data_IF_613820333035
#
_entry.id   IF_613820333035
#
_cell.length_a   1.000
_cell.length_b   1.000
_cell.length_c   1.000
_cell.angle_alpha   90.00
_cell.angle_beta   90.00
_cell.angle_gamma   90.00
#
_symmetry.space_group_name_H-M   'P 1'
#
loop_
_entity.id
_entity.type
_entity.pdbx_description
1 polymer ?
#
# COMPACT_ATOMS: atom_id res chain seq x y z
N UNK A 1 -31.29 -7.67 -5.29
CA UNK A 1 -29.75 -7.62 -5.00
C UNK A 1 -29.31 -5.84 -4.60
N UNK A 2 -28.91 -5.97 -3.62
CA UNK A 2 -28.17 -5.12 -2.66
C UNK A 2 -26.86 -4.15 -3.49
N UNK A 3 -27.20 -2.62 -3.41
CA UNK A 3 -26.52 -2.13 -4.54
C UNK A 3 -25.58 -1.63 -3.22
N UNK A 4 -24.97 -1.98 -2.43
CA UNK A 4 -24.13 -1.47 -1.56
C UNK A 4 -22.67 -2.02 -1.84
N UNK A 5 -21.98 -1.59 -3.06
CA UNK A 5 -20.95 -2.17 -2.99
C UNK A 5 -20.13 -0.68 -2.60
N UNK A 6 -19.16 -0.98 -1.91
CA UNK A 6 -17.79 -0.55 -1.29
C UNK A 6 -16.59 -0.59 -1.93
N UNK A 7 -16.34 0.05 -2.33
CA UNK A 7 -15.15 0.47 -2.76
C UNK A 7 -13.79 0.50 -2.15
N UNK A 8 -12.81 -0.28 -2.90
CA UNK A 8 -11.21 -0.39 -1.86
C UNK A 8 -10.16 0.44 -3.05
N UNK A 9 -9.27 1.21 -2.99
CA UNK A 9 -8.27 1.24 -3.54
C UNK A 9 -7.04 0.73 -2.86
N UNK A 10 -6.65 -0.14 -4.08
CA UNK A 10 -4.87 -0.70 -3.74
C UNK A 10 -3.71 0.08 -4.46
N UNK A 11 -2.66 0.07 -3.72
CA UNK A 11 -1.42 0.60 -4.05
C UNK A 11 -0.68 -0.39 -4.00
N UNK A 12 -0.31 -0.53 -5.24
CA UNK A 12 0.37 -2.24 -5.66
C UNK A 12 2.00 -1.17 -6.64
N UNK A 13 3.11 -2.33 -6.25
CA UNK A 13 4.10 -2.06 -7.18
C UNK A 13 4.67 -3.10 -8.03
N UNK A 14 4.89 -3.28 -9.03
CA UNK A 14 5.73 -4.58 -9.64
C UNK A 14 6.95 -4.03 -9.97
N UNK A 15 8.04 -5.03 -9.75
CA UNK A 15 9.48 -4.91 -9.62
C UNK A 15 9.54 -5.23 -11.92
N UNK A 16 10.92 -4.83 -11.95
CA UNK A 16 11.08 -5.04 -13.47
C UNK A 16 11.54 -6.51 -13.46
N UNK A 17 11.45 -7.35 -12.71
CA UNK A 17 11.65 -8.65 -12.95
C UNK A 17 10.65 -9.37 -12.95
N UNK A 18 9.17 -9.12 -12.47
CA UNK A 18 7.98 -9.16 -12.72
C UNK A 18 7.65 -9.69 -10.48
N UNK A 19 8.59 -9.51 -9.82
CA UNK A 19 8.18 -9.87 -8.63
C UNK A 19 7.22 -8.77 -7.99
N UNK A 20 6.85 -8.86 -7.46
CA UNK A 20 6.05 -7.52 -6.34
C UNK A 20 6.49 -7.19 -4.93
N UNK A 21 5.63 -5.94 -4.65
CA UNK A 21 5.86 -5.46 -3.12
C UNK A 21 4.70 -5.79 -2.53
N UNK A 22 4.54 -6.14 -1.19
CA UNK A 22 3.35 -5.83 -0.45
C UNK A 22 2.17 -4.78 -0.92
N UNK A 23 1.34 -5.11 -1.07
CA UNK A 23 0.25 -3.92 -1.54
C UNK A 23 -0.10 -3.52 -0.21
N UNK A 24 -0.51 -1.66 -0.55
CA UNK A 24 -1.57 -0.91 0.83
C UNK A 24 -2.78 -0.78 0.01
N UNK A 25 -3.75 -0.89 0.92
CA UNK A 25 -4.93 -1.28 0.89
C UNK A 25 -5.52 0.15 1.80
N UNK A 26 -6.38 1.23 1.61
CA UNK A 26 -7.37 2.47 1.17
C UNK A 26 -8.78 2.09 1.07
N UNK A 27 -9.26 2.12 2.77
CA UNK A 27 -10.50 2.31 2.87
C UNK A 27 -11.40 3.55 2.98
N UNK A 28 -12.87 3.54 2.14
CA UNK A 28 -13.63 4.64 2.72
C UNK A 28 -13.54 4.51 4.16
N UNK A 29 -13.36 5.99 4.60
CA UNK A 29 -14.04 5.86 6.22
C UNK A 29 -12.91 6.65 6.97
N UNK A 30 -13.20 6.92 8.14
CA UNK A 30 -12.77 7.97 9.45
C UNK A 30 -11.89 7.66 9.88
N UNK A 31 -12.14 5.59 10.48
CA UNK A 31 -11.67 5.39 11.12
C UNK A 31 -11.47 3.54 11.07
N UNK A 32 -10.99 2.23 11.28
CA UNK A 32 -10.67 1.40 11.08
C UNK A 32 -10.46 0.74 12.68
N UNK A 33 -10.73 -0.86 12.96
CA UNK A 33 -10.20 -1.10 14.16
C UNK A 33 -8.98 -1.77 13.56
N UNK A 34 -7.60 -1.32 15.06
CA UNK A 34 -6.38 -1.75 14.30
C UNK A 34 -6.14 -3.57 14.11
N UNK A 35 -6.91 -3.40 15.28
CA UNK A 35 -6.55 -5.30 15.40
C UNK A 35 -7.05 -6.38 13.68
N UNK A 36 -8.12 -5.87 12.81
CA UNK A 36 -8.10 -6.33 11.66
C UNK A 36 -6.61 -6.56 10.63
N UNK A 37 -5.86 -5.45 11.01
CA UNK A 37 -5.01 -5.56 9.97
C UNK A 37 -3.13 -6.32 10.79
N UNK A 38 -3.25 -6.86 11.84
CA UNK A 38 -2.49 -7.46 12.68
C UNK A 38 -1.65 -8.62 12.04
N UNK A 39 -2.53 -9.19 10.68
CA UNK A 39 -1.87 -10.59 9.90
C UNK A 39 -0.75 -10.51 9.42
N UNK A 40 -0.32 -9.23 8.60
CA UNK A 40 0.75 -9.21 7.87
C UNK A 40 1.53 -7.69 8.49
N UNK A 41 3.03 -7.56 9.24
CA UNK A 41 3.23 -5.88 9.44
C UNK A 41 3.59 -5.52 7.89
N UNK A 42 4.05 -6.22 6.89
CA UNK A 42 4.69 -5.60 5.19
C UNK A 42 3.58 -4.74 5.09
N UNK A 43 2.31 -5.21 5.33
CA UNK A 43 1.08 -4.77 4.54
C UNK A 43 0.58 -3.46 5.40
N UNK A 44 0.19 -2.37 4.48
CA UNK A 44 -0.26 -1.03 5.05
C UNK A 44 -1.52 -0.59 4.99
N UNK A 45 -2.23 0.05 5.59
CA UNK A 45 -3.90 -0.12 5.60
C UNK A 45 -4.30 1.00 6.13
N UNK A 46 -4.78 2.21 5.17
CA UNK A 46 -5.02 3.68 5.57
C UNK A 46 -6.63 3.55 5.43
N UNK A 47 -7.48 4.89 6.02
CA UNK A 47 -8.47 5.29 5.87
C UNK A 47 -8.92 6.65 5.38
N UNK A 48 -9.72 7.03 4.61
CA UNK A 48 -9.57 8.58 3.84
C UNK A 48 -10.68 8.86 3.60
N UNK A 49 -11.44 9.11 3.84
CA UNK A 49 -13.08 9.88 3.75
C UNK A 49 -13.95 9.31 2.61
N UNK A 50 -13.20 9.42 1.43
CA UNK A 50 -13.46 9.16 -0.04
C UNK A 50 -12.78 7.53 -0.46
N UNK A 51 -12.01 6.79 -0.11
CA UNK A 51 -11.21 5.54 -0.51
C UNK A 51 -10.27 6.06 -1.14
N UNK A 52 -9.79 7.02 -1.86
CA UNK A 52 -8.69 7.48 -2.34
C UNK A 52 -7.35 7.79 -1.87
N UNK A 53 -6.55 7.77 -2.58
CA UNK A 53 -5.24 8.25 -2.22
C UNK A 53 -4.96 9.14 -2.13
N UNK A 54 -4.23 10.10 -1.22
CA UNK A 54 -3.70 11.90 -1.04
C UNK A 54 -2.21 11.31 -1.12
N UNK A 55 -1.63 13.34 -0.76
CA UNK A 55 -0.09 13.47 -0.42
C UNK A 55 0.40 12.49 0.95
N UNK A 56 -0.84 12.54 1.99
CA UNK A 56 -0.10 11.83 3.00
C UNK A 56 -0.53 9.90 2.95
N UNK A 57 -1.27 9.49 2.54
CA UNK A 57 -1.19 7.80 2.05
C UNK A 57 -0.24 7.15 0.91
N UNK A 58 0.19 8.66 0.41
CA UNK A 58 1.58 8.16 -0.76
C UNK A 58 2.59 8.50 -0.33
N UNK A 59 2.99 9.43 0.63
CA UNK A 59 4.04 9.43 1.34
C UNK A 59 4.27 8.64 2.43
N UNK A 60 3.36 8.00 2.70
CA UNK A 60 3.40 6.93 4.25
C UNK A 60 3.43 5.66 3.59
N UNK A 61 2.80 5.15 2.73
CA UNK A 61 2.97 3.91 1.45
C UNK A 61 4.44 4.13 1.25
N UNK A 62 5.11 4.78 0.59
CA UNK A 62 6.78 5.52 -0.14
C UNK A 62 7.50 5.14 0.64
N UNK A 63 7.30 5.99 2.15
CA UNK A 63 8.17 5.43 3.51
C UNK A 63 8.11 4.37 3.81
N UNK A 64 7.02 3.43 4.44
CA UNK A 64 6.84 2.14 4.91
C UNK A 64 6.62 0.79 3.92
N UNK A 65 6.44 1.04 2.84
CA UNK A 65 6.17 -0.06 1.93
C UNK A 65 7.22 -0.13 1.05
N UNK A 66 7.63 1.27 0.15
CA UNK A 66 8.13 1.08 -1.18
C UNK A 66 9.96 1.23 -0.51
N UNK A 67 10.12 2.13 -0.17
CA UNK A 67 11.46 1.81 0.35
C UNK A 67 12.17 0.66 0.87
N UNK A 68 11.84 -0.02 2.10
CA UNK A 68 12.34 -1.06 3.07
C UNK A 68 12.12 -2.08 1.90
N UNK A 69 10.89 -2.28 1.36
CA UNK A 69 11.01 -3.79 0.28
C UNK A 69 11.83 -3.60 -0.91
N UNK A 70 11.67 -2.76 -1.40
CA UNK A 70 12.50 -2.65 -2.65
C UNK A 70 14.32 -2.28 -2.54
N UNK A 71 14.32 -2.38 -1.07
CA UNK A 71 15.63 -2.44 -1.00
C UNK A 71 16.15 -3.65 -0.36
N UNK A 72 15.46 -4.06 0.18
CA UNK A 72 15.27 -6.11 0.81
C UNK A 72 15.73 -6.64 -0.65
N UNK A 73 14.64 -6.44 -1.82
CA UNK A 73 15.17 -6.79 -3.35
C UNK A 73 15.93 -6.57 -4.30
N UNK A 74 16.68 -5.11 -4.22
CA UNK A 74 17.91 -5.03 -4.63
C UNK A 74 19.07 -5.78 -4.18
N UNK A 75 19.25 -6.75 -4.88
CA UNK A 75 20.34 -7.48 -4.56
C UNK A 75 21.68 -6.87 -5.44
N UNK A 76 21.86 -6.27 -6.55
CA UNK A 76 22.28 -5.14 -7.57
C UNK A 76 23.08 -4.33 -6.83
N UNK A 77 22.18 -3.34 -5.87
CA UNK A 77 23.03 -2.09 -5.20
C UNK A 77 23.15 -1.25 -6.17
N UNK A 78 22.31 -1.50 -7.36
CA UNK A 78 21.80 0.21 -8.03
C UNK A 78 20.96 0.28 -7.65
N UNK A 79 21.12 2.12 -8.16
CA UNK A 79 20.06 2.76 -7.70
C UNK A 79 18.21 2.29 -8.41
N UNK A 80 17.59 2.53 -6.89
CA UNK A 80 15.86 2.10 -7.68
C UNK A 80 15.35 3.32 -7.67
N UNK A 81 14.72 2.83 -9.13
CA UNK A 81 14.06 3.79 -9.67
C UNK A 81 12.13 3.74 -9.46
N UNK A 82 11.81 4.42 -9.45
CA UNK A 82 10.12 3.88 -9.13
C UNK A 82 9.97 5.09 -10.25
N UNK A 83 9.33 4.91 -11.22
CA UNK A 83 8.26 5.21 -12.44
C UNK A 83 7.07 5.26 -12.48
#
# INVERSE_FOLDING_TARGET
RSSNLELVTIVECVCADGSNLQPAFVFSGKQHSPEWWTTDPAIQTFTTDNGWTNDFVGTEWFRDCFIPQSKEQNKSEKPILLI
#
